data_IF_445755315840
#
_entry.id   IF_445755315840
#
_cell.length_a   1.000
_cell.length_b   1.000
_cell.length_c   1.000
_cell.angle_alpha   90.00
_cell.angle_beta   90.00
_cell.angle_gamma   90.00
#
_symmetry.space_group_name_H-M   'P 1'
#
loop_
_entity.id
_entity.type
_entity.pdbx_description
1 polymer ?
#
# COMPACT_ATOMS: atom_id res chain seq x y z
N UNK A 1 -14.64 7.65 -39.07
CA UNK A 1 -14.11 7.30 -37.88
C UNK A 1 -14.12 6.04 -37.78
N UNK A 2 -12.60 5.70 -37.35
CA UNK A 2 -12.31 4.38 -36.62
C UNK A 2 -13.06 4.58 -35.02
N UNK A 3 -13.60 3.05 -35.20
CA UNK A 3 -14.62 2.51 -33.47
C UNK A 3 -13.06 3.23 -32.58
N UNK A 4 -13.72 3.85 -31.29
CA UNK A 4 -12.95 4.32 -30.62
C UNK A 4 -13.10 2.89 -29.57
N UNK A 5 -11.85 1.72 -29.35
CA UNK A 5 -12.17 0.47 -28.23
C UNK A 5 -11.71 1.46 -27.22
N UNK A 6 -12.76 1.18 -26.25
CA UNK A 6 -13.07 1.10 -24.34
C UNK A 6 -13.42 -0.15 -24.02
N UNK A 7 -11.83 0.47 -23.24
CA UNK A 7 -11.49 -1.03 -22.43
C UNK A 7 -12.65 -1.42 -21.11
N UNK A 8 -13.18 -2.39 -20.28
CA UNK A 8 -13.90 -2.65 -19.64
C UNK A 8 -13.90 -2.16 -18.31
N UNK A 9 -12.78 -1.59 -17.55
CA UNK A 9 -12.17 -0.53 -17.09
C UNK A 9 -11.90 0.70 -17.72
N UNK A 10 -12.44 1.62 -17.05
CA UNK A 10 -11.97 3.23 -17.59
C UNK A 10 -12.60 3.70 -16.54
N UNK A 11 -12.24 5.18 -16.94
CA UNK A 11 -12.51 6.13 -15.97
C UNK A 11 -13.06 7.31 -17.05
N UNK A 12 -14.55 7.57 -17.60
CA UNK A 12 -14.80 8.97 -18.08
C UNK A 12 -14.53 10.20 -17.02
N UNK A 13 -14.01 11.31 -16.88
CA UNK A 13 -13.63 12.79 -16.54
C UNK A 13 -15.11 13.48 -16.74
N UNK A 14 -16.05 13.14 -17.30
CA UNK A 14 -17.52 13.84 -16.91
C UNK A 14 -17.70 14.16 -16.24
N UNK A 15 -18.43 15.82 -15.92
CA UNK A 15 -18.84 16.24 -14.45
C UNK A 15 -17.64 15.79 -13.70
N UNK A 16 -16.43 15.20 -13.93
CA UNK A 16 -15.41 15.27 -12.76
C UNK A 16 -15.30 17.32 -12.15
N UNK A 17 -15.64 17.66 -10.93
CA UNK A 17 -15.12 18.47 -10.46
C UNK A 17 -13.78 19.45 -10.34
N UNK A 18 -12.66 18.42 -11.09
CA UNK A 18 -11.52 18.59 -11.12
C UNK A 18 -11.29 18.82 -12.42
N UNK A 19 -12.43 19.00 -13.72
CA UNK A 19 -12.00 18.94 -15.06
C UNK A 19 -11.87 20.56 -15.27
N UNK A 20 -10.82 20.51 -16.31
CA UNK A 20 -10.87 22.00 -16.91
C UNK A 20 -11.39 22.16 -18.25
N UNK A 21 -12.64 22.72 -18.54
CA UNK A 21 -13.23 22.75 -19.55
C UNK A 21 -13.28 24.56 -20.15
N UNK A 22 -12.74 24.18 -21.10
CA UNK A 22 -12.89 25.71 -22.35
C UNK A 22 -13.33 25.24 -23.72
N UNK A 23 -14.63 25.81 -24.07
CA UNK A 23 -15.43 26.31 -25.15
C UNK A 23 -15.78 24.45 -24.93
N UNK A 24 -16.61 24.21 -24.26
CA UNK A 24 -17.41 22.40 -24.47
C UNK A 24 -16.61 21.43 -24.68
N UNK A 25 -14.71 21.79 -24.36
CA UNK A 25 -14.24 20.78 -24.74
C UNK A 25 -13.06 20.93 -22.98
N UNK A 26 -13.03 19.37 -22.70
CA UNK A 26 -12.13 19.04 -21.53
C UNK A 26 -10.61 19.22 -21.85
N UNK A 27 -9.95 20.47 -21.66
CA UNK A 27 -8.45 20.53 -21.76
C UNK A 27 -7.72 20.67 -20.59
N UNK A 28 -8.15 19.84 -19.13
CA UNK A 28 -6.94 19.42 -18.40
C UNK A 28 -7.57 18.83 -17.46
N UNK A 29 -6.98 18.50 -16.27
CA UNK A 29 -7.16 18.39 -15.18
C UNK A 29 -6.55 19.20 -13.71
N UNK A 30 -7.41 20.03 -12.78
CA UNK A 30 -6.72 20.75 -11.84
C UNK A 30 -5.65 20.19 -11.11
N UNK A 31 -5.78 18.67 -10.83
CA UNK A 31 -5.32 17.87 -10.08
C UNK A 31 -3.93 17.68 -10.50
N UNK A 32 -4.07 18.01 -12.28
CA UNK A 32 -3.11 17.11 -13.08
C UNK A 32 -2.61 15.42 -13.67
N UNK A 33 -4.16 14.86 -12.97
CA UNK A 33 -4.04 13.68 -13.32
C UNK A 33 -4.06 13.21 -14.64
N UNK A 34 -4.38 13.87 -15.80
CA UNK A 34 -4.26 13.28 -16.92
C UNK A 34 -3.15 13.39 -17.10
N UNK A 35 -2.04 14.52 -17.18
CA UNK A 35 -0.40 14.27 -17.55
C UNK A 35 0.13 13.00 -16.36
N UNK A 36 -0.20 12.81 -15.38
CA UNK A 36 0.10 11.87 -14.80
C UNK A 36 0.28 10.28 -15.23
N UNK A 37 -1.03 10.08 -16.07
CA UNK A 37 -1.92 8.93 -16.80
C UNK A 37 -1.08 8.41 -17.86
N UNK A 38 -0.94 10.11 -18.85
CA UNK A 38 0.00 9.64 -20.03
C UNK A 38 1.38 9.48 -19.57
N UNK A 39 1.77 10.35 -18.57
CA UNK A 39 3.37 9.65 -18.60
C UNK A 39 3.62 8.27 -17.95
N UNK A 40 2.47 7.45 -17.75
CA UNK A 40 2.62 6.23 -17.35
C UNK A 40 1.98 5.34 -18.16
N UNK A 41 2.28 6.04 -19.29
CA UNK A 41 2.24 4.87 -20.32
C UNK A 41 0.37 4.63 -20.27
N UNK A 42 -0.49 5.51 -19.99
CA UNK A 42 -1.69 4.99 -19.92
C UNK A 42 -2.67 5.81 -20.70
N UNK A 43 -3.44 5.39 -22.00
CA UNK A 43 -4.17 5.61 -22.76
C UNK A 43 -5.25 6.96 -22.39
N UNK A 44 -5.40 7.76 -22.50
CA UNK A 44 -6.15 9.22 -22.60
C UNK A 44 -7.06 9.58 -23.50
N UNK A 45 -8.45 9.00 -23.68
CA UNK A 45 -8.48 9.55 -25.22
C UNK A 45 -9.73 10.49 -25.16
N UNK A 46 -9.83 11.21 -26.34
CA UNK A 46 -10.96 12.22 -26.05
C UNK A 46 -12.67 11.81 -26.93
N UNK A 47 -13.09 11.60 -26.29
CA UNK A 47 -14.80 11.50 -26.89
C UNK A 47 -15.61 12.15 -26.72
N UNK A 48 -16.02 12.21 -27.75
CA UNK A 48 -17.52 13.28 -28.03
C UNK A 48 -18.91 12.75 -27.55
N UNK A 49 -19.51 13.32 -26.64
CA UNK A 49 -20.60 12.48 -25.63
C UNK A 49 -22.01 13.52 -26.80
N UNK A 50 -22.98 13.13 -26.97
CA UNK A 50 -24.80 13.29 -27.70
C UNK A 50 -24.47 14.41 -27.42
N UNK A 51 -24.60 15.24 -25.83
CA UNK A 51 -24.45 16.75 -26.06
C UNK A 51 -23.75 17.84 -26.55
N UNK A 52 -22.55 17.40 -26.83
CA UNK A 52 -21.80 18.17 -27.87
C UNK A 52 -20.41 18.54 -26.98
N UNK A 53 -20.52 17.92 -26.36
CA UNK A 53 -19.45 18.27 -25.16
C UNK A 53 -18.00 17.17 -25.55
N UNK A 54 -16.64 17.81 -25.40
CA UNK A 54 -15.94 16.38 -25.53
C UNK A 54 -14.60 16.49 -23.99
N UNK A 55 -14.90 15.16 -24.06
CA UNK A 55 -14.33 14.54 -22.34
C UNK A 55 -13.38 13.90 -22.74
N UNK A 56 -12.18 13.97 -21.51
CA UNK A 56 -11.16 12.75 -21.78
C UNK A 56 -11.38 11.78 -20.89
N UNK A 57 -11.52 10.34 -21.57
CA UNK A 57 -11.37 9.12 -20.79
C UNK A 57 -10.41 8.16 -20.69
N UNK A 58 -9.78 8.07 -19.39
CA UNK A 58 -8.63 7.03 -19.01
C UNK A 58 -9.05 5.54 -19.18
N UNK A 59 -8.41 5.01 -20.30
CA UNK A 59 -8.80 3.73 -20.95
C UNK A 59 -7.57 2.91 -19.80
N UNK A 60 -8.29 1.68 -19.11
CA UNK A 60 -8.06 0.28 -18.77
C UNK A 60 -7.63 0.79 -17.21
N UNK A 61 -8.32 2.21 -16.43
CA UNK A 61 -7.87 2.42 -15.29
C UNK A 61 -8.78 3.14 -14.54
N UNK A 62 -8.93 3.07 -13.40
CA UNK A 62 -9.74 3.93 -12.45
C UNK A 62 -9.53 5.06 -11.92
N UNK A 63 -9.40 6.41 -12.38
CA UNK A 63 -8.91 7.63 -11.47
C UNK A 63 -9.51 7.57 -10.11
N UNK A 64 -8.69 7.23 -9.21
CA UNK A 64 -8.94 7.27 -7.50
C UNK A 64 -9.48 8.99 -7.18
N UNK A 65 -8.88 9.61 -8.21
CA UNK A 65 -8.87 11.27 -7.73
C UNK A 65 -10.58 11.94 -8.76
N UNK A 66 -11.05 10.94 -9.27
CA UNK A 66 -12.56 11.24 -9.95
C UNK A 66 -13.29 11.65 -8.77
N UNK A 67 -14.20 13.00 -8.88
CA UNK A 67 -15.29 13.49 -8.06
C UNK A 67 -16.04 13.71 -8.69
N UNK A 68 -17.75 13.32 -8.41
CA UNK A 68 -18.70 14.62 -8.93
C UNK A 68 -18.73 15.33 -7.64
N UNK A 69 -19.29 16.28 -8.40
CA UNK A 69 -20.17 17.94 -7.11
C UNK A 69 -21.04 17.17 -6.23
N UNK A 70 -22.09 16.51 -6.76
CA UNK A 70 -22.73 15.93 -5.64
C UNK A 70 -21.87 15.32 -4.12
N UNK A 71 -21.10 14.06 -4.09
CA UNK A 71 -20.08 13.97 -3.36
C UNK A 71 -18.82 15.13 -2.53
N UNK A 72 -19.05 15.86 -3.29
CA UNK A 72 -17.99 17.54 -2.63
C UNK A 72 -19.12 18.69 -2.22
N UNK A 73 -20.33 18.62 -2.52
CA UNK A 73 -20.86 19.82 -1.97
C UNK A 73 -20.97 20.10 -0.14
N UNK A 74 -20.54 18.94 0.55
CA UNK A 74 -20.82 19.10 1.60
C UNK A 74 -19.10 19.77 2.30
N UNK A 75 -18.72 20.06 1.19
CA UNK A 75 -16.92 20.73 1.68
C UNK A 75 -17.20 21.62 0.63
N UNK A 76 -16.26 22.81 1.39
CA UNK A 76 -16.02 24.81 0.33
C UNK A 76 -14.97 23.89 -0.80
N UNK A 77 -15.27 24.33 -1.44
CA UNK A 77 -14.54 23.88 -3.04
C UNK A 77 -13.16 24.46 -2.75
N UNK A 78 -12.75 25.29 -2.29
CA UNK A 78 -11.24 25.76 -1.78
C UNK A 78 -10.27 24.48 -1.24
N UNK A 79 -11.17 23.84 -0.57
CA UNK A 79 -10.52 22.78 0.15
C UNK A 79 -11.17 20.75 -0.55
N UNK A 80 -11.49 21.19 -1.99
CA UNK A 80 -11.80 19.80 -2.18
C UNK A 80 -10.52 19.11 -3.01
N UNK A 81 -9.38 19.75 -3.02
CA UNK A 81 -7.97 19.50 -3.71
C UNK A 81 -7.69 18.69 -2.15
N UNK A 82 -7.51 19.47 -1.19
CA UNK A 82 -6.73 18.95 -0.02
C UNK A 82 -7.81 17.55 0.52
N UNK A 83 -9.01 17.63 0.22
CA UNK A 83 -9.56 16.75 0.94
C UNK A 83 -9.54 15.13 -0.04
N UNK A 84 -9.43 15.45 -1.06
CA UNK A 84 -9.38 14.29 -2.12
C UNK A 84 -8.03 13.55 -2.31
N UNK A 85 -7.32 14.66 -1.61
CA UNK A 85 -5.28 14.13 -1.31
C UNK A 85 -5.20 13.30 -0.26
N UNK A 86 -6.04 13.94 0.48
CA UNK A 86 -5.81 12.91 2.12
C UNK A 86 -7.07 11.70 2.01
N UNK A 87 -8.41 11.45 1.26
CA UNK A 87 -8.97 10.37 1.13
C UNK A 87 -8.30 9.68 -0.19
N UNK A 88 -7.11 9.92 -0.80
CA UNK A 88 -6.64 9.00 -1.95
C UNK A 88 -5.69 8.17 -1.73
N UNK A 89 -4.90 8.52 -0.20
CA UNK A 89 -3.43 8.30 -0.25
C UNK A 89 -3.29 6.80 0.50
N UNK A 90 -2.15 5.64 -0.48
CA UNK A 90 -2.19 4.43 -0.21
C UNK A 90 -2.46 3.99 1.49
N UNK A 91 -3.70 3.27 1.14
CA UNK A 91 -3.31 2.39 3.15
C UNK A 91 -2.40 1.15 2.52
N UNK A 92 -2.10 0.77 3.76
CA UNK A 92 -1.49 -0.28 4.13
C UNK A 92 -0.88 -0.75 5.20
N UNK A 93 -0.80 -2.24 5.47
CA UNK A 93 -0.41 -2.77 6.76
C UNK A 93 0.72 -2.89 6.59
N UNK A 94 1.59 -2.59 8.03
CA UNK A 94 3.38 -3.13 8.52
C UNK A 94 2.92 -4.41 9.30
N UNK A 95 3.90 -5.68 9.13
CA UNK A 95 3.93 -6.47 9.92
C UNK A 95 5.97 -6.49 10.39
N UNK A 96 5.24 -6.39 11.92
CA UNK A 96 6.71 -5.89 12.58
C UNK A 96 7.75 -7.37 13.03
N UNK A 97 8.19 -7.78 12.81
CA UNK A 97 9.42 -9.04 13.18
C UNK A 97 10.01 -8.76 14.26
N UNK A 98 9.66 -8.65 15.44
CA UNK A 98 10.34 -8.57 17.04
C UNK A 98 10.82 -9.87 16.90
N UNK A 99 12.42 -9.92 16.65
CA UNK A 99 13.67 -11.25 16.30
C UNK A 99 13.79 -11.26 18.33
N UNK A 100 14.40 -12.68 18.26
CA UNK A 100 14.53 -12.89 19.55
C UNK A 100 15.99 -12.15 20.12
N UNK A 101 16.58 -11.25 19.88
CA UNK A 101 17.43 -10.71 20.38
C UNK A 101 17.04 -9.07 20.35
N UNK A 102 16.33 -8.60 19.85
CA UNK A 102 15.70 -7.17 19.28
C UNK A 102 15.11 -6.70 21.08
N UNK A 103 15.54 -5.18 21.17
CA UNK A 103 15.11 -4.85 22.35
C UNK A 103 13.63 -3.96 22.44
N UNK A 104 13.59 -3.75 23.69
CA UNK A 104 12.16 -2.92 23.82
C UNK A 104 12.24 -0.95 23.58
N UNK A 105 13.41 -0.87 23.20
CA UNK A 105 14.29 0.43 22.52
C UNK A 105 14.20 0.01 20.82
N UNK A 106 14.68 -1.07 20.33
CA UNK A 106 14.38 -1.54 18.98
C UNK A 106 12.84 -1.07 18.39
N UNK A 107 12.02 -1.80 19.18
CA UNK A 107 10.88 -1.97 18.99
C UNK A 107 10.05 -0.23 19.00
N UNK A 108 10.35 0.37 20.34
CA UNK A 108 10.05 1.59 20.56
C UNK A 108 10.50 2.69 19.44
N UNK A 109 11.73 2.49 18.62
CA UNK A 109 12.48 3.15 17.90
C UNK A 109 11.70 2.69 16.48
N UNK A 110 11.11 1.60 15.81
CA UNK A 110 10.38 1.84 14.77
C UNK A 110 9.22 1.96 14.46
N UNK A 111 8.21 1.80 15.79
CA UNK A 111 7.29 2.22 16.11
C UNK A 111 7.74 3.77 15.83
N UNK A 112 8.40 4.64 16.41
CA UNK A 112 8.26 5.87 16.36
C UNK A 112 8.33 6.82 15.25
N UNK A 113 9.19 6.22 14.55
CA UNK A 113 9.82 6.36 12.78
C UNK A 113 8.39 5.76 11.85
N UNK A 114 7.55 4.97 12.15
CA UNK A 114 6.58 4.70 11.51
C UNK A 114 5.39 5.35 11.90
N UNK A 115 5.17 5.96 13.30
CA UNK A 115 4.27 6.95 13.54
C UNK A 115 4.39 8.51 13.17
N UNK A 116 5.63 8.85 12.80
CA UNK A 116 5.99 10.06 12.14
C UNK A 116 5.61 9.79 10.30
N UNK A 117 5.67 8.95 9.77
CA UNK A 117 5.68 9.06 8.74
C UNK A 117 4.45 10.18 7.89
N UNK A 118 4.55 10.58 6.76
CA UNK A 118 2.99 11.01 5.65
C UNK A 118 2.38 10.54 5.61
N UNK A 119 2.13 8.81 5.54
CA UNK A 119 0.88 8.09 5.82
C UNK A 119 1.00 7.24 6.47
N UNK A 120 0.39 7.03 7.62
CA UNK A 120 0.54 6.62 8.74
C UNK A 120 0.28 4.66 7.93
N UNK A 121 0.76 4.05 8.84
CA UNK A 121 0.24 2.42 8.76
C UNK A 121 -1.03 2.57 9.08
N UNK A 122 -2.01 1.74 8.37
CA UNK A 122 -3.64 1.71 8.83
C UNK A 122 -3.65 0.59 9.64
N UNK A 123 -2.95 -0.46 9.86
CA UNK A 123 -3.15 -2.20 10.69
C UNK A 123 -1.75 -1.86 11.04
N UNK A 124 -0.98 -2.17 12.07
CA UNK A 124 0.69 -2.44 12.63
C UNK A 124 0.12 -3.64 13.70
N UNK A 125 1.17 -4.75 12.60
CA UNK A 125 1.46 -6.31 13.72
C UNK A 125 2.47 -6.66 13.86
N UNK A 126 2.92 -6.55 15.14
CA UNK A 126 3.89 -7.22 15.60
C UNK A 126 4.03 -8.62 15.93
N UNK A 127 4.57 -9.18 15.28
CA UNK A 127 4.51 -11.02 15.50
C UNK A 127 6.13 -11.30 16.11
N UNK A 128 6.00 -11.90 17.22
CA UNK A 128 6.66 -11.70 18.71
C UNK A 128 7.21 -13.00 18.44
N UNK A 129 8.28 -13.22 17.64
CA UNK A 129 9.23 -14.25 18.17
C UNK A 129 10.02 -14.96 19.33
N UNK A 130 9.93 -13.87 20.49
CA UNK A 130 10.35 -13.67 21.99
C UNK A 130 10.25 -14.75 22.47
N UNK A 131 8.14 -14.92 22.29
CA UNK A 131 7.10 -15.55 22.99
C UNK A 131 8.13 -16.71 23.53
N UNK A 132 8.05 -17.59 23.36
CA UNK A 132 8.43 -19.05 23.55
C UNK A 132 9.25 -18.92 24.59
N UNK A 133 10.72 -17.64 24.21
CA UNK A 133 11.55 -17.56 25.51
C UNK A 133 10.85 -16.76 26.59
N UNK A 134 9.99 -16.21 26.94
CA UNK A 134 9.17 -15.16 27.27
C UNK A 134 8.56 -16.74 28.32
N UNK A 135 8.14 -17.57 28.02
CA UNK A 135 7.50 -18.45 28.41
C UNK A 135 8.82 -19.12 29.33
N UNK A 136 9.71 -19.93 28.76
CA UNK A 136 10.54 -20.39 29.48
C UNK A 136 11.62 -19.77 30.13
N UNK A 137 11.56 -18.46 30.28
CA UNK A 137 12.35 -17.61 31.22
C UNK A 137 11.35 -17.08 32.07
N UNK A 138 10.30 -17.15 32.39
CA UNK A 138 9.53 -17.01 33.34
C UNK A 138 9.22 -15.35 33.31
N UNK A 139 9.68 -14.70 32.04
CA UNK A 139 10.07 -13.16 31.50
C UNK A 139 10.90 -12.59 31.50
N UNK A 140 12.10 -13.23 32.26
CA UNK A 140 13.47 -12.44 32.35
C UNK A 140 13.91 -12.51 31.11
N UNK A 141 14.06 -12.53 30.20
CA UNK A 141 14.84 -11.97 28.68
C UNK A 141 13.96 -11.57 27.82
N UNK A 142 13.06 -11.39 28.32
CA UNK A 142 12.30 -11.16 26.39
C UNK A 142 11.01 -9.92 26.83
N UNK A 143 10.58 -9.00 26.24
CA UNK A 143 9.62 -7.94 26.22
C UNK A 143 8.51 -8.60 26.68
N UNK A 144 7.76 -8.39 27.54
CA UNK A 144 6.51 -8.96 28.11
C UNK A 144 5.28 -8.42 27.11
N UNK A 145 4.42 -9.48 26.75
CA UNK A 145 3.19 -9.15 25.90
C UNK A 145 2.26 -7.80 26.04
N UNK A 146 2.36 -7.68 27.06
CA UNK A 146 1.27 -6.34 28.02
C UNK A 146 2.00 -5.20 27.55
N UNK A 147 3.69 -5.06 28.00
CA UNK A 147 3.85 -3.85 27.34
C UNK A 147 4.30 -3.80 26.06
N UNK A 148 4.24 -4.57 25.28
CA UNK A 148 4.46 -4.40 23.66
C UNK A 148 2.81 -3.99 23.18
N UNK A 149 1.74 -3.99 24.06
CA UNK A 149 0.40 -3.92 24.00
C UNK A 149 0.23 -2.06 24.10
N UNK A 150 0.84 -1.83 25.93
CA UNK A 150 0.71 -0.62 25.81
C UNK A 150 1.72 0.15 25.23
N UNK A 151 3.20 -0.40 24.81
CA UNK A 151 3.56 0.52 23.70
C UNK A 151 2.88 0.54 22.49
N UNK A 152 2.26 -0.18 22.04
CA UNK A 152 1.13 -0.12 20.53
C UNK A 152 0.14 1.27 20.74
N UNK A 153 -0.42 1.04 22.12
CA UNK A 153 -1.43 1.92 22.57
C UNK A 153 -1.43 3.21 22.84
N UNK A 154 0.31 3.37 22.94
CA UNK A 154 0.58 4.76 23.43
C UNK A 154 0.97 5.89 21.65
N UNK A 155 0.90 5.21 20.51
CA UNK A 155 0.39 5.46 18.95
C UNK A 155 -0.25 5.84 18.35
N UNK A 156 -0.51 6.71 17.07
CA UNK A 156 -1.82 6.88 16.65
C UNK A 156 -2.37 6.43 15.60
N UNK A 157 -2.03 5.00 15.63
CA UNK A 157 -2.14 4.05 14.68
C UNK A 157 -3.66 3.94 14.86
N UNK A 158 -4.23 3.73 13.59
CA UNK A 158 -5.83 3.09 13.79
C UNK A 158 -6.29 2.51 14.34
N UNK A 159 -5.34 1.08 13.30
CA UNK A 159 -5.53 -0.33 14.44
C UNK A 159 -3.80 -0.90 14.67
N UNK A 160 -3.81 -1.93 15.77
CA UNK A 160 -2.66 -2.81 16.26
C UNK A 160 -3.38 -3.88 16.33
N UNK A 161 -2.16 -5.37 16.48
CA UNK A 161 -2.28 -6.47 16.85
C UNK A 161 -1.08 -6.97 17.26
N UNK A 162 -0.88 -7.94 18.02
CA UNK A 162 0.10 -8.53 18.71
C UNK A 162 -0.15 -10.23 18.23
N UNK A 163 1.33 -11.10 17.92
CA UNK A 163 0.84 -12.03 17.60
C UNK A 163 2.46 -13.28 17.99
N UNK A 164 1.87 -13.63 18.99
CA UNK A 164 3.11 -14.74 19.77
C UNK A 164 3.04 -15.67 18.85
N UNK A 165 4.38 -15.66 18.70
CA UNK A 165 4.94 -16.84 18.27
C UNK A 165 5.36 -18.28 18.84
N UNK A 166 5.24 -19.04 19.31
CA UNK A 166 4.92 -20.66 19.59
C UNK A 166 6.10 -21.35 19.08
N UNK A 167 5.13 -21.54 18.03
CA UNK A 167 6.24 -22.47 17.20
C UNK A 167 7.69 -21.94 16.78
N UNK A 168 8.65 -22.25 16.70
CA UNK A 168 9.97 -21.76 16.48
C UNK A 168 10.34 -22.46 14.49
N UNK A 169 9.63 -23.24 14.39
CA UNK A 169 10.00 -24.59 13.21
C UNK A 169 9.48 -23.87 12.00
N UNK A 170 8.05 -22.37 12.21
CA UNK A 170 7.74 -21.56 11.35
C UNK A 170 8.74 -20.97 10.39
N UNK A 171 9.20 -20.64 9.52
CA UNK A 171 10.09 -19.57 8.89
C UNK A 171 8.98 -17.85 8.76
N UNK A 172 9.70 -17.20 8.52
CA UNK A 172 8.74 -15.59 8.59
C UNK A 172 8.00 -15.61 7.85
N UNK A 173 8.62 -16.02 6.93
CA UNK A 173 7.49 -16.03 5.40
C UNK A 173 5.87 -16.71 5.51
N UNK A 174 6.59 -18.49 5.95
CA UNK A 174 4.91 -18.97 6.59
C UNK A 174 4.55 -17.88 8.07
N UNK A 175 4.98 -17.52 8.49
CA UNK A 175 4.12 -16.01 10.11
C UNK A 175 3.74 -14.76 8.95
N UNK A 176 4.31 -14.56 7.62
CA UNK A 176 3.69 -13.60 7.32
C UNK A 176 2.39 -14.32 6.67
N UNK A 177 2.08 -15.37 5.97
CA UNK A 177 1.13 -15.72 5.31
C UNK A 177 0.27 -15.83 6.87
N UNK A 178 0.31 -16.44 8.21
CA UNK A 178 -0.60 -16.61 8.98
C UNK A 178 -1.21 -15.15 9.85
N UNK A 179 -0.47 -14.92 9.59
CA UNK A 179 -0.26 -12.88 10.40
C UNK A 179 -1.70 -12.44 8.99
N UNK A 180 -1.52 -12.62 7.41
CA UNK A 180 -1.63 -12.30 6.49
C UNK A 180 -3.35 -12.43 6.61
N UNK A 181 -3.62 -14.05 6.87
CA UNK A 181 -4.92 -14.76 6.91
C UNK A 181 -5.71 -14.07 8.04
N UNK A 182 -5.21 -13.63 9.25
CA UNK A 182 -5.38 -13.02 10.58
C UNK A 182 -5.97 -11.74 10.35
N UNK A 183 -5.71 -10.92 9.03
CA UNK A 183 -5.88 -9.48 8.51
C UNK A 183 -6.20 -9.72 7.50
N UNK A 184 -6.68 -10.24 6.43
CA UNK A 184 -7.16 -10.74 5.22
C UNK A 184 -8.70 -9.58 5.08
N UNK A 185 -9.57 -9.51 6.26
CA UNK A 185 -11.09 -8.74 6.17
C UNK A 185 -10.53 -7.53 6.02
N UNK A 186 -9.89 -6.81 6.67
CA UNK A 186 -9.54 -5.35 6.90
C UNK A 186 -8.92 -4.89 5.12
N UNK A 187 -9.23 -3.20 5.04
CA UNK A 187 -9.58 -2.58 3.67
C UNK A 187 -8.24 -2.30 2.93
N UNK A 188 -7.10 -2.91 3.68
CA UNK A 188 -5.61 -2.32 2.62
C UNK A 188 -5.09 -3.27 1.62
N UNK A 189 -4.86 -1.94 0.84
CA UNK A 189 -4.37 -3.09 -0.81
C UNK A 189 -3.10 -3.57 -0.45
N UNK A 190 -2.10 -3.00 0.37
CA UNK A 190 -0.63 -3.71 0.62
C UNK A 190 -0.23 -3.59 1.53
N UNK A 191 0.77 -4.72 2.36
CA UNK A 191 1.08 -5.05 3.70
C UNK A 191 2.66 -4.92 3.39
N UNK A 192 3.83 -4.14 3.93
CA UNK A 192 5.11 -4.18 4.08
C UNK A 192 5.33 -4.81 5.84
N UNK A 193 6.98 -5.72 5.17
CA UNK A 193 7.43 -6.29 5.94
C UNK A 193 8.83 -5.69 6.92
N UNK A 194 9.01 -5.65 7.84
CA UNK A 194 10.23 -5.11 8.65
C UNK A 194 10.05 -5.73 9.82
N UNK A 195 11.51 -6.10 10.11
CA UNK A 195 12.31 -6.14 11.15
C UNK A 195 12.18 -5.10 12.36
N UNK A 196 12.52 -5.26 13.58
CA UNK A 196 12.26 -4.20 14.77
C UNK A 196 13.49 -3.18 14.75
N UNK A 197 14.70 -4.37 14.24
CA UNK A 197 15.70 -3.41 14.30
C UNK A 197 16.24 -2.10 13.11
N UNK A 198 15.44 -2.64 11.97
CA UNK A 198 15.49 -1.89 10.73
C UNK A 198 15.28 -0.47 10.85
N UNK A 199 15.77 0.57 10.42
CA UNK A 199 15.38 1.89 10.32
C UNK A 199 14.99 2.26 9.31
N UNK A 200 13.56 2.55 9.40
CA UNK A 200 12.52 3.35 8.38
C UNK A 200 12.78 4.55 7.64
N UNK A 201 13.18 5.16 6.79
CA UNK A 201 13.30 6.11 6.26
C UNK A 201 12.10 6.99 6.54
N UNK A 202 12.36 8.44 6.78
CA UNK A 202 10.86 9.23 7.14
C UNK A 202 10.12 9.55 5.53
N UNK A 203 10.41 9.32 4.74
CA UNK A 203 10.33 8.92 3.28
C UNK A 203 9.25 8.09 2.63
N UNK A 204 9.64 7.02 3.86
CA UNK A 204 9.53 5.93 2.58
C UNK A 204 7.55 5.71 2.32
N UNK A 205 7.05 5.82 3.25
CA UNK A 205 5.15 6.31 2.81
C UNK A 205 4.86 7.13 1.58
N UNK A 206 5.95 8.27 1.84
CA UNK A 206 5.64 9.43 0.60
C UNK A 206 6.37 8.49 -0.73
N UNK A 207 7.07 7.45 -0.62
CA UNK A 207 7.67 7.38 -1.58
C UNK A 207 6.73 6.21 -2.21
N UNK A 208 6.46 5.10 -1.42
CA UNK A 208 5.24 4.10 -1.85
C UNK A 208 4.10 4.82 -2.46
N UNK A 209 3.33 5.68 -1.78
CA UNK A 209 2.13 6.30 -1.98
C UNK A 209 2.32 7.34 -3.18
N UNK A 210 3.48 7.94 -3.84
CA UNK A 210 3.72 8.40 -4.93
C UNK A 210 4.25 6.90 -5.85
N UNK A 211 4.87 6.21 -5.90
CA UNK A 211 5.03 4.48 -7.19
C UNK A 211 3.50 4.07 -7.33
N UNK A 212 2.97 4.42 -6.29
CA UNK A 212 1.41 3.37 -6.50
C UNK A 212 0.19 4.83 -7.52
N UNK A 213 0.03 5.90 -7.17
CA UNK A 213 -0.93 6.99 -7.01
C UNK A 213 -0.83 8.02 -8.59
N UNK A 214 1.10 8.10 -8.18
CA UNK A 214 1.64 9.27 -9.84
C UNK A 214 2.15 8.10 -10.42
N UNK A 215 3.20 7.44 -9.94
CA UNK A 215 3.95 6.59 -11.06
C UNK A 215 2.74 5.46 -11.63
N UNK A 216 2.19 5.50 -11.56
CA UNK A 216 0.95 4.26 -11.40
C UNK A 216 1.56 2.80 -11.54
N UNK A 217 2.53 2.28 -10.72
CA UNK A 217 2.87 1.21 -10.82
C UNK A 217 1.90 -0.16 -10.49
N UNK A 218 2.04 -0.78 -10.96
CA UNK A 218 1.17 -2.45 -10.94
C UNK A 218 2.06 -2.67 -9.87
N UNK A 219 1.53 -2.71 -9.09
CA UNK A 219 2.60 -3.94 -8.02
C UNK A 219 2.15 -4.67 -7.28
N UNK A 220 2.63 -6.32 -7.30
CA UNK A 220 2.22 -7.22 -6.99
C UNK A 220 3.04 -7.51 -5.69
N UNK A 221 4.65 -7.55 -6.12
CA UNK A 221 5.31 -7.72 -5.67
C UNK A 221 6.81 -7.05 -5.15
N UNK A 222 7.57 -6.43 -4.32
CA UNK A 222 9.00 -5.79 -4.34
C UNK A 222 9.69 -6.69 -3.12
N UNK A 223 10.62 -7.34 -4.01
CA UNK A 223 11.74 -7.72 -3.19
C UNK A 223 12.35 -6.85 -1.92
N UNK A 224 12.59 -7.71 -0.81
CA UNK A 224 13.44 -7.06 0.16
C UNK A 224 14.77 -6.25 -0.35
N UNK A 225 15.49 -5.39 0.55
CA UNK A 225 16.59 -4.48 0.66
C UNK A 225 17.55 -5.73 1.50
N UNK A 226 16.70 -6.83 2.20
CA UNK A 226 17.58 -7.15 3.44
C UNK A 226 16.96 -7.73 4.28
N UNK A 227 16.98 -9.42 3.88
CA UNK A 227 15.97 -10.04 4.61
C UNK A 227 14.66 -10.28 4.42
N UNK A 228 13.71 -9.82 5.08
CA UNK A 228 12.18 -9.48 4.91
C UNK A 228 12.12 -7.92 4.53
N UNK A 229 12.92 -7.09 5.14
CA UNK A 229 13.32 -5.97 5.58
C UNK A 229 12.57 -4.91 3.99
N UNK A 230 11.46 -3.71 4.45
CA UNK A 230 10.77 -3.66 2.54
C UNK A 230 10.02 -4.55 2.00
N UNK A 231 10.19 -5.79 2.08
CA UNK A 231 9.25 -6.50 1.12
C UNK A 231 7.91 -5.89 0.92
N UNK A 232 7.61 -5.58 0.19
CA UNK A 232 6.14 -5.03 0.01
C UNK A 232 4.85 -5.88 -0.99
N UNK A 233 4.07 -6.15 -0.59
CA UNK A 233 2.83 -7.36 -1.35
C UNK A 233 1.94 -6.51 -1.46
N UNK A 234 0.77 -7.07 -2.59
CA UNK A 234 -0.27 -6.36 -2.73
C UNK A 234 -1.15 -7.59 -2.15
N UNK A 235 -2.13 -7.09 -0.79
CA UNK A 235 -2.84 -8.05 -0.92
C UNK A 235 -3.67 -8.98 -1.93
N UNK A 236 -4.19 -9.02 -2.83
CA UNK A 236 -4.46 -9.13 -3.86
C UNK A 236 -3.82 -10.18 -4.50
N UNK A 237 -2.72 -10.03 -4.95
CA UNK A 237 -2.11 -10.73 -4.86
C UNK A 237 -1.50 -11.89 -4.24
N UNK A 238 -0.90 -11.86 -3.18
CA UNK A 238 -0.93 -12.51 -1.90
C UNK A 238 -2.30 -13.76 -1.91
N UNK A 239 -3.30 -12.93 -1.71
CA UNK A 239 -5.09 -14.38 -1.95
C UNK A 239 -5.01 -14.71 -3.24
N UNK A 240 -4.73 -13.86 -4.54
CA UNK A 240 -4.73 -15.21 -5.79
C UNK A 240 -4.03 -16.42 -5.76
N UNK A 241 -2.89 -16.06 -5.15
CA UNK A 241 -1.71 -17.25 -5.36
C UNK A 241 -1.64 -17.67 -4.29
N UNK A 242 -2.27 -17.75 -2.89
CA UNK A 242 -2.22 -18.29 -1.59
C UNK A 242 -0.71 -18.13 -0.87
N UNK A 243 -0.47 -17.07 -0.96
CA UNK A 243 0.62 -16.19 -0.22
C UNK A 243 2.08 -17.29 -0.59
N UNK A 244 3.06 -17.92 0.67
CA UNK A 244 3.72 -18.85 0.18
C UNK A 244 3.74 -20.15 0.76
N UNK A 245 2.20 -20.68 0.48
CA UNK A 245 1.83 -21.75 0.56
C UNK A 245 2.55 -22.65 -0.08
N UNK A 246 2.55 -24.29 0.60
CA UNK A 246 3.58 -25.40 -0.34
C UNK A 246 5.28 -25.07 -0.54
N UNK A 247 5.72 -24.40 0.67
CA UNK A 247 6.90 -23.53 0.30
C UNK A 247 8.06 -23.14 -0.88
N UNK A 248 6.35 -22.65 -2.06
CA UNK A 248 6.49 -21.75 -2.53
C UNK A 248 6.81 -20.60 -2.72
N UNK A 249 7.44 -19.44 -2.80
CA UNK A 249 7.69 -17.99 -2.56
C UNK A 249 6.52 -17.62 -3.56
N UNK A 250 5.95 -16.45 -2.63
CA UNK A 250 4.76 -16.01 -3.47
C UNK A 250 5.55 -14.99 -5.05
N UNK A 251 6.39 -14.94 -4.90
CA UNK A 251 6.86 -13.63 -5.80
C UNK A 251 7.23 -15.26 -7.19
N UNK A 252 7.43 -16.41 -6.71
CA UNK A 252 7.72 -17.42 -7.95
C UNK A 252 6.52 -17.75 -9.18
N UNK A 253 5.41 -17.54 -7.50
CA UNK A 253 4.15 -17.97 -8.39
C UNK A 253 3.52 -16.88 -9.02
N UNK A 254 3.57 -15.86 -8.88
CA UNK A 254 3.38 -14.82 -9.72
C UNK A 254 4.51 -14.70 -11.25
N UNK A 255 5.46 -14.83 -10.74
CA UNK A 255 6.29 -14.78 -12.29
C UNK A 255 5.90 -16.27 -13.18
N UNK A 256 5.82 -17.46 -12.56
CA UNK A 256 5.17 -18.37 -13.27
C UNK A 256 3.93 -18.42 -13.82
N UNK A 257 2.73 -17.82 -13.45
CA UNK A 257 1.40 -17.61 -13.84
C UNK A 257 0.89 -16.15 -14.48
N UNK A 258 1.59 -15.22 -14.27
CA UNK A 258 0.71 -13.96 -14.24
C UNK A 258 1.64 -13.61 -15.39
N UNK A 259 0.82 -13.18 -16.72
CA UNK A 259 1.49 -13.03 -17.97
C UNK A 259 2.14 -11.38 -17.59
N UNK A 260 3.01 -10.98 -17.95
CA UNK A 260 3.92 -10.14 -17.94
C UNK A 260 4.71 -9.73 -16.22
N UNK A 261 4.40 -10.89 -15.57
CA UNK A 261 4.81 -10.66 -13.93
C UNK A 261 6.02 -10.00 -14.13
N UNK A 262 7.13 -9.48 -14.84
CA UNK A 262 8.12 -8.49 -15.46
C UNK A 262 7.53 -7.08 -14.69
N UNK A 263 6.69 -6.64 -15.15
CA UNK A 263 5.89 -5.52 -14.58
C UNK A 263 5.13 -5.30 -13.56
N UNK A 264 5.16 -6.53 -12.19
CA UNK A 264 4.84 -6.29 -11.39
C UNK A 264 5.65 -6.85 -10.19
N UNK A 265 6.61 -7.38 -10.72
CA UNK A 265 8.01 -8.03 -9.69
C UNK A 265 8.57 -6.72 -9.64
N UNK A 266 9.15 -5.95 -8.69
CA UNK A 266 9.94 -5.14 -8.56
C UNK A 266 11.09 -5.06 -6.99
N UNK A 267 12.16 -4.29 -7.66
CA UNK A 267 12.85 -4.51 -5.97
C UNK A 267 12.42 -3.47 -5.10
N UNK A 268 12.40 -3.42 -3.71
CA UNK A 268 11.54 -2.37 -3.01
C UNK A 268 12.31 -1.21 -2.94
N UNK A 269 13.50 -1.25 -3.62
CA UNK A 269 14.38 0.58 -3.88
C UNK A 269 13.55 1.17 -5.31
N UNK A 270 12.77 0.26 -6.41
CA UNK A 270 12.11 0.83 -7.29
C UNK A 270 10.86 1.42 -6.63
N UNK A 271 10.42 0.95 -5.90
CA UNK A 271 9.15 1.03 -5.03
C UNK A 271 9.70 2.44 -4.31
N UNK A 272 10.26 2.13 -3.43
CA UNK A 272 10.94 3.10 -2.33
C UNK A 272 12.08 3.32 -2.16
N UNK A 273 12.71 4.24 -3.22
CA UNK A 273 14.31 5.02 -3.40
C UNK A 273 14.90 5.01 -2.13
N UNK A 274 13.80 5.69 -0.79
CA UNK A 274 14.76 5.73 0.79
C UNK A 274 14.97 4.45 1.20
N UNK A 275 14.89 3.60 0.50
CA UNK A 275 15.27 1.83 1.22
C UNK A 275 16.48 1.38 0.39
N UNK A 276 17.58 2.40 -0.15
CA UNK A 276 18.66 2.41 -0.33
C UNK A 276 19.81 2.37 1.01
#
# INVERSE_FOLDING_TARGET
MEPVELNQVHTSCRNCVFSIIKENKQIGCDLKKLEDYENADVEVLELNHSDGNMYKVINGRLCLFYRHEELMKKYSNKNWKKIVEMQTKVSYQVMLFLEKNSTYQDLKSILNQLNTQEIKPSLITVINKQYNSYIESNGEKSIKPSQILELLKSYSFHQYSLKNVYDNELSNRDLVDVTFDGSKKHPYPFYVVFNTNFSVPDSFSKDLNDAILIKMKQLCFANPVDNLNGMIVSKVAHEKHGGNAFKINLEDKISKYETGAGKLIFEATDICPSLK
#
